data_IF_983748443163
#
_entry.id   IF_983748443163
#
_cell.length_a   1.000
_cell.length_b   1.000
_cell.length_c   1.000
_cell.angle_alpha   90.00
_cell.angle_beta   90.00
_cell.angle_gamma   90.00
#
_symmetry.space_group_name_H-M   'P 1'
#
loop_
_entity.id
_entity.type
_entity.pdbx_description
1 polymer ?
#
# COMPACT_ATOMS: atom_id res chain seq x y z
N UNK A 1 -15.54 1.44 2.28
CA UNK A 1 -14.52 -0.43 1.67
C UNK A 1 -13.10 0.16 1.73
N UNK A 2 -12.29 0.15 2.76
CA UNK A 2 -10.90 0.85 2.71
C UNK A 2 -10.15 0.55 1.35
N UNK A 3 -10.00 -0.90 1.23
CA UNK A 3 -9.28 -1.00 -0.36
C UNK A 3 -9.74 -0.49 -1.53
N UNK A 4 -10.63 0.29 -1.66
CA UNK A 4 -10.98 1.03 -3.24
C UNK A 4 -10.97 2.41 -3.17
N UNK A 5 -10.87 3.23 -1.51
CA UNK A 5 -10.48 4.03 -1.65
C UNK A 5 -8.72 4.07 -1.61
N UNK A 6 -8.02 3.56 -0.82
CA UNK A 6 -6.74 3.02 -1.27
C UNK A 6 -6.08 3.23 -2.56
N UNK A 7 -6.65 2.17 -3.49
CA UNK A 7 -6.38 1.87 -4.85
C UNK A 7 -7.09 3.64 -5.61
N UNK A 8 -8.12 4.16 -5.01
CA UNK A 8 -8.63 5.23 -5.49
C UNK A 8 -7.47 6.43 -6.17
N UNK A 9 -7.11 6.23 -4.56
CA UNK A 9 -6.02 7.65 -4.17
C UNK A 9 -4.92 7.37 -4.07
N UNK A 10 -4.53 6.31 -4.35
CA UNK A 10 -2.87 6.15 -4.21
C UNK A 10 -2.39 5.33 -5.13
N UNK A 11 -1.90 5.68 -6.23
CA UNK A 11 -0.86 5.05 -7.43
C UNK A 11 -0.18 4.09 -6.90
N UNK A 12 0.93 4.03 -5.65
CA UNK A 12 1.45 2.85 -5.41
C UNK A 12 0.82 2.46 -5.23
N UNK A 13 -0.40 2.12 -4.24
CA UNK A 13 -1.15 1.13 -3.36
C UNK A 13 -1.86 0.46 -4.44
N UNK A 14 -2.00 1.04 -5.81
CA UNK A 14 -2.80 0.39 -6.85
C UNK A 14 -1.98 -0.31 -7.44
N UNK A 15 -0.78 -0.68 -8.03
CA UNK A 15 0.23 -1.12 -8.36
C UNK A 15 0.64 -2.46 -7.28
N UNK A 16 0.75 -1.98 -6.24
CA UNK A 16 1.08 -2.84 -5.15
C UNK A 16 0.20 -3.69 -4.82
N UNK A 17 -1.93 -3.48 -5.35
CA UNK A 17 -2.77 -4.48 -4.96
C UNK A 17 -2.52 -5.19 -6.19
N UNK A 18 -2.67 -4.41 -7.44
CA UNK A 18 -2.42 -4.50 -9.12
C UNK A 18 -1.47 -6.43 -8.39
N UNK A 19 -0.16 -5.81 -8.47
CA UNK A 19 0.77 -7.28 -8.37
C UNK A 19 0.06 -8.02 -7.65
N UNK A 20 -0.26 -7.91 -6.24
CA UNK A 20 -0.63 -9.12 -5.30
C UNK A 20 -1.75 -9.86 -5.56
N UNK A 21 -3.06 -9.08 -6.35
CA UNK A 21 -3.65 -9.51 -7.70
C UNK A 21 -3.33 -10.44 -8.75
N UNK A 22 -2.01 -10.09 -9.34
CA UNK A 22 -1.59 -11.12 -10.33
C UNK A 22 -0.71 -12.05 -9.70
N UNK A 23 -0.44 -12.15 -8.60
CA UNK A 23 0.63 -13.21 -8.39
C UNK A 23 -0.91 -14.72 -7.56
N UNK A 24 -2.08 -14.24 -7.94
CA UNK A 24 -2.66 -15.31 -7.45
C UNK A 24 -3.62 -14.90 -6.07
N UNK A 25 -3.49 -14.24 -5.20
CA UNK A 25 -3.87 -14.21 -3.82
C UNK A 25 -4.95 -13.75 -3.66
N UNK A 26 -5.15 -14.19 -2.78
CA UNK A 26 -7.57 -14.14 -3.08
C UNK A 26 -7.27 -12.92 -2.43
N UNK A 27 -8.86 -11.92 -3.26
CA UNK A 27 -8.99 -10.55 -3.01
C UNK A 27 -8.81 -10.21 -1.62
N UNK A 28 -9.32 -11.18 -0.72
CA UNK A 28 -9.41 -10.45 0.68
C UNK A 28 -8.37 -10.53 1.25
N UNK A 29 -7.13 -10.92 0.83
CA UNK A 29 -5.85 -11.45 0.93
C UNK A 29 -5.08 -9.66 1.07
N UNK A 30 -5.65 -9.74 -0.48
CA UNK A 30 -5.19 -8.72 -1.59
C UNK A 30 -5.60 -6.94 -0.23
N UNK A 31 -6.79 -7.22 -0.19
CA UNK A 31 -7.17 -6.07 0.53
C UNK A 31 -6.62 -5.91 2.14
N UNK A 32 -6.58 -6.69 2.97
CA UNK A 32 -5.57 -7.31 4.07
C UNK A 32 -4.01 -6.14 3.82
N UNK A 33 -3.49 -6.89 3.00
CA UNK A 33 -2.12 -6.22 2.50
C UNK A 33 -1.96 -4.66 2.10
N UNK A 34 -3.62 -4.59 1.52
CA UNK A 34 -2.94 -2.99 1.05
C UNK A 34 -3.09 -1.96 2.21
N UNK A 35 -4.35 -2.45 3.29
CA UNK A 35 -4.72 -2.11 3.99
C UNK A 35 -3.79 -1.60 5.13
N UNK A 36 -2.36 -2.94 6.23
CA UNK A 36 -1.45 -2.76 6.38
C UNK A 36 -0.47 -1.51 5.90
N UNK A 37 -0.42 -1.61 4.25
CA UNK A 37 0.48 -0.49 3.71
C UNK A 37 -0.10 0.86 4.39
N UNK A 38 -0.98 0.96 4.14
CA UNK A 38 -1.92 2.28 4.11
C UNK A 38 -1.25 2.43 6.01
N UNK A 39 -2.12 2.04 6.78
CA UNK A 39 -1.55 2.33 8.05
C UNK A 39 0.01 2.70 8.60
N UNK A 40 0.76 1.53 7.65
CA UNK A 40 2.21 1.85 7.97
C UNK A 40 2.50 3.34 7.37
N UNK A 41 1.74 3.43 5.87
CA UNK A 41 2.18 4.87 5.34
C UNK A 41 1.71 6.22 7.10
N UNK A 42 0.64 5.95 7.28
CA UNK A 42 -0.12 6.93 7.88
C UNK A 42 0.76 6.90 9.15
N UNK A 43 1.11 5.91 9.68
CA UNK A 43 2.12 5.84 10.92
C UNK A 43 3.05 6.55 10.42
N UNK A 44 4.28 6.71 9.30
CA UNK A 44 5.30 6.70 8.92
C UNK A 44 5.36 8.20 8.75
N UNK A 45 3.90 9.33 8.44
CA UNK A 45 3.98 10.22 8.33
C UNK A 45 3.83 11.07 9.59
N UNK A 46 3.10 10.69 10.25
CA UNK A 46 2.93 10.88 11.75
C UNK A 46 4.13 10.92 12.53
N UNK A 47 5.02 9.94 12.63
CA UNK A 47 6.06 9.77 13.27
C UNK A 47 7.43 10.47 12.57
N UNK A 48 7.56 10.80 11.11
CA UNK A 48 8.84 11.79 10.43
C UNK A 48 8.40 12.80 10.50
N UNK A 49 7.20 12.98 10.79
CA UNK A 49 6.84 14.65 10.46
C UNK A 49 6.71 15.16 9.15
N UNK A 50 7.35 14.41 8.02
CA UNK A 50 7.22 14.53 7.00
C UNK A 50 5.65 14.10 5.73
N UNK A 51 5.22 15.19 5.01
CA UNK A 51 4.36 14.75 4.32
C UNK A 51 4.09 14.00 3.58
N UNK A 52 3.08 13.34 3.20
CA UNK A 52 2.83 12.19 2.25
C UNK A 52 3.36 12.42 1.04
N UNK A 53 4.61 11.83 0.48
CA UNK A 53 5.69 11.72 -1.06
C UNK A 53 4.71 10.18 -1.70
N UNK A 54 4.08 10.48 -2.68
CA UNK A 54 3.51 9.51 -3.60
C UNK A 54 5.07 8.93 -4.16
N UNK A 55 6.36 9.56 -4.38
CA UNK A 55 7.32 8.83 -5.03
C UNK A 55 8.27 8.11 -4.17
N UNK A 56 8.22 8.84 -2.47
CA UNK A 56 8.21 7.52 -1.71
C UNK A 56 7.90 6.16 -1.69
N UNK A 57 6.57 6.66 -2.19
CA UNK A 57 5.32 5.30 -1.68
C UNK A 57 5.56 4.59 -2.99
N UNK A 58 6.16 4.60 -4.55
CA UNK A 58 6.25 3.58 -5.29
C UNK A 58 7.58 2.82 -4.99
N UNK A 59 8.57 3.06 -4.27
CA UNK A 59 9.63 2.79 -4.42
C UNK A 59 10.22 1.67 -3.19
N UNK A 60 9.27 1.70 -1.72
CA UNK A 60 9.70 1.01 -0.79
C UNK A 60 8.48 -0.01 -0.70
N UNK A 61 7.47 -0.15 -1.28
CA UNK A 61 6.73 -0.79 -0.82
C UNK A 61 7.05 -2.76 -1.06
N UNK A 62 8.14 -2.95 -2.03
CA UNK A 62 8.38 -3.87 -2.67
C UNK A 62 9.42 -4.39 -1.35
N UNK A 63 10.50 -3.77 -0.64
CA UNK A 63 11.27 -4.57 0.55
C UNK A 63 10.76 -4.80 1.47
N UNK A 64 9.87 -4.22 2.31
CA UNK A 64 8.84 -4.46 3.22
C UNK A 64 8.08 -5.71 3.31
N UNK A 65 7.77 -6.12 2.60
CA UNK A 65 6.79 -7.37 2.49
C UNK A 65 8.08 -8.62 1.87
N UNK A 66 8.57 -9.27 3.02
CA UNK A 66 9.15 -9.88 2.74
C UNK A 66 7.94 -11.86 2.24
N UNK A 67 7.40 -11.54 1.42
CA UNK A 67 6.94 -12.78 0.58
C UNK A 67 7.85 -13.11 -0.87
#
# INVERSE_FOLDING_TARGET
>A
MPELVARRHNPALRAFGDRLSTTGLAPKAVAGAVMRKLAHLIYGVIKSGQPFDVSFAGRNLDFQDGI
#
